data_IF_332440848060
#
_entry.id   IF_332440848060
#
_cell.length_a   1.000
_cell.length_b   1.000
_cell.length_c   1.000
_cell.angle_alpha   90.00
_cell.angle_beta   90.00
_cell.angle_gamma   90.00
#
_symmetry.space_group_name_H-M   'P 1'
#
loop_
_entity.id
_entity.type
_entity.pdbx_description
1 polymer ?
#
# COMPACT_ATOMS: atom_id res chain seq x y z
N UNK A 1 -13.08 8.42 6.54
CA UNK A 1 -12.22 8.95 5.64
C UNK A 1 -10.93 9.54 6.27
N UNK A 2 -9.74 9.42 5.82
CA UNK A 2 -8.52 9.99 6.67
C UNK A 2 -8.05 11.17 5.33
N UNK A 3 -7.59 12.10 6.09
CA UNK A 3 -6.82 13.53 5.32
C UNK A 3 -6.12 13.02 3.93
N UNK A 4 -5.41 11.80 4.14
CA UNK A 4 -4.53 11.46 2.56
C UNK A 4 -5.71 10.86 1.50
N UNK A 5 -6.87 10.66 2.35
CA UNK A 5 -8.52 10.25 0.96
C UNK A 5 -8.92 11.68 0.29
N UNK A 6 -9.02 12.69 1.02
CA UNK A 6 -9.33 13.77 0.81
C UNK A 6 -8.26 14.54 -0.34
N UNK A 7 -7.21 14.40 -0.27
CA UNK A 7 -6.06 15.10 -0.86
C UNK A 7 -5.79 14.27 -1.62
N UNK A 8 -5.44 12.92 -2.07
CA UNK A 8 -5.01 12.51 -2.83
C UNK A 8 -6.03 11.62 -3.91
N UNK A 9 -6.62 11.47 -3.30
CA UNK A 9 -7.72 11.08 -4.25
C UNK A 9 -8.09 11.46 -5.72
N UNK A 10 -8.78 12.69 -5.48
CA UNK A 10 -9.02 13.67 -6.58
C UNK A 10 -7.75 13.33 -7.87
N UNK A 11 -6.36 13.47 -7.42
CA UNK A 11 -5.79 13.15 -8.13
C UNK A 11 -5.70 11.82 -9.02
N UNK A 12 -5.00 10.85 -7.44
CA UNK A 12 -4.74 9.51 -8.00
C UNK A 12 -5.99 8.67 -8.54
N UNK A 13 -7.54 8.88 -8.11
CA UNK A 13 -8.51 7.84 -8.31
C UNK A 13 -8.67 7.87 -10.36
N UNK A 14 -8.67 9.01 -10.48
CA UNK A 14 -8.61 8.97 -12.37
C UNK A 14 -8.03 7.89 -12.44
N UNK A 15 -6.26 8.37 -12.45
CA UNK A 15 -5.44 7.12 -12.98
C UNK A 15 -5.96 5.85 -12.64
N UNK A 16 -6.30 5.41 -11.40
CA UNK A 16 -6.69 3.60 -11.50
C UNK A 16 -7.72 3.09 -12.48
N UNK A 17 -8.78 4.20 -12.70
CA UNK A 17 -9.45 3.75 -13.55
C UNK A 17 -8.61 3.57 -15.31
N UNK A 18 -7.60 4.02 -15.12
CA UNK A 18 -6.90 3.81 -16.60
C UNK A 18 -6.20 1.95 -15.89
N UNK A 19 -6.48 1.50 -14.94
CA UNK A 19 -5.74 0.15 -14.54
C UNK A 19 -4.73 0.14 -13.56
N UNK A 20 -4.59 -1.06 -12.55
CA UNK A 20 -3.32 -0.32 -11.70
C UNK A 20 -1.96 -0.53 -12.15
N UNK A 21 -1.77 -1.21 -13.27
CA UNK A 21 -0.74 -1.39 -13.52
C UNK A 21 -0.30 -0.03 -14.51
N UNK A 22 -0.89 0.87 -15.53
CA UNK A 22 -0.59 2.46 -15.71
C UNK A 22 -0.72 3.08 -14.54
N UNK A 23 -1.85 2.91 -13.85
CA UNK A 23 -1.35 4.01 -12.64
C UNK A 23 -0.18 3.73 -11.57
N UNK A 24 0.69 2.52 -11.29
CA UNK A 24 2.09 2.25 -10.82
C UNK A 24 2.83 2.77 -11.84
N UNK A 25 2.54 2.39 -13.96
CA UNK A 25 3.54 3.23 -14.11
C UNK A 25 3.64 4.60 -13.82
N UNK A 26 2.80 5.59 -14.07
CA UNK A 26 2.96 7.29 -14.15
C UNK A 26 3.47 7.38 -12.59
N UNK A 27 2.71 6.95 -11.53
CA UNK A 27 2.84 7.10 -9.69
C UNK A 27 4.61 7.10 -9.80
N UNK A 28 4.88 5.74 -10.15
CA UNK A 28 6.44 5.46 -10.14
C UNK A 28 7.00 6.26 -10.66
N UNK A 29 6.66 6.69 -11.82
CA UNK A 29 7.42 8.22 -12.99
C UNK A 29 7.43 9.52 -12.20
N UNK A 30 6.25 9.43 -11.73
CA UNK A 30 5.77 10.94 -11.00
C UNK A 30 6.82 11.06 -9.39
N UNK A 31 6.92 10.28 -9.33
CA UNK A 31 7.75 9.71 -7.83
C UNK A 31 9.16 9.86 -7.89
N UNK A 32 8.85 8.96 -8.65
CA UNK A 32 10.88 8.59 -8.92
C UNK A 32 11.55 10.65 -9.47
N UNK A 33 10.92 11.51 -10.44
CA UNK A 33 11.00 12.56 -10.86
C UNK A 33 11.36 13.26 -9.66
N UNK A 34 10.25 13.29 -9.06
CA UNK A 34 9.95 14.36 -7.86
C UNK A 34 10.90 14.39 -6.69
N UNK A 35 11.40 12.79 -6.60
CA UNK A 35 12.53 12.77 -5.75
C UNK A 35 13.82 13.13 -6.23
N UNK A 36 13.85 12.94 -7.69
CA UNK A 36 15.06 13.20 -7.76
C UNK A 36 15.49 14.71 -8.02
N UNK A 37 14.69 15.34 -8.13
CA UNK A 37 14.37 16.78 -8.21
C UNK A 37 14.98 17.89 -6.92
N UNK A 38 14.08 17.17 -5.97
CA UNK A 38 14.36 17.43 -4.13
C UNK A 38 15.45 16.81 -4.21
N UNK A 39 16.37 15.43 -4.38
CA UNK A 39 17.98 15.31 -4.29
C UNK A 39 18.39 16.25 -4.75
N UNK A 40 18.23 16.46 -5.95
CA UNK A 40 19.25 17.78 -6.98
C UNK A 40 19.27 18.75 -6.11
N UNK A 41 17.71 19.37 -5.50
CA UNK A 41 17.70 20.90 -5.22
C UNK A 41 17.83 20.83 -3.96
N UNK A 42 18.27 20.23 -3.09
CA UNK A 42 18.29 19.83 -1.81
C UNK A 42 20.08 19.80 -0.88
N UNK A 43 20.75 18.64 -1.89
CA UNK A 43 21.88 18.73 -1.91
C UNK A 43 22.45 19.35 -2.56
N UNK A 44 24.07 19.75 -2.22
CA UNK A 44 25.21 20.44 -2.96
C UNK A 44 25.94 19.00 -3.61
N UNK A 45 25.55 19.28 -5.31
CA UNK A 45 26.26 18.53 -5.98
C UNK A 45 27.51 18.18 -5.79
N UNK A 46 28.25 19.69 -5.61
CA UNK A 46 30.01 19.67 -6.11
C UNK A 46 30.42 19.00 -4.52
N UNK A 47 30.03 18.67 -3.54
CA UNK A 47 30.21 18.47 -2.36
C UNK A 47 30.01 17.10 -2.33
N UNK A 48 29.19 16.69 -2.44
CA UNK A 48 29.11 15.15 -2.87
C UNK A 48 30.10 14.37 -4.23
N UNK A 49 30.21 15.27 -4.82
CA UNK A 49 31.20 14.53 -5.87
C UNK A 49 32.40 14.22 -5.08
N UNK A 50 32.76 15.66 -4.30
CA UNK A 50 34.06 15.76 -3.60
C UNK A 50 34.01 14.83 -2.38
N UNK A 51 33.38 14.20 -1.87
CA UNK A 51 33.17 13.29 -0.65
C UNK A 51 33.49 12.16 -1.50
N UNK A 52 32.61 11.88 -2.60
CA UNK A 52 32.73 10.46 -3.60
C UNK A 52 33.96 10.00 -4.13
N UNK A 53 34.35 11.21 -4.38
CA UNK A 53 36.35 10.65 -4.95
C UNK A 53 37.16 11.00 -3.50
N UNK A 54 37.29 11.15 -2.58
CA UNK A 54 37.80 11.25 -1.31
C UNK A 54 38.09 9.65 -1.24
N UNK A 55 36.39 9.30 -0.62
CA UNK A 55 35.74 7.98 -0.37
C UNK A 55 37.08 6.79 -1.42
N UNK A 56 36.61 7.15 -2.69
CA UNK A 56 37.10 6.42 -3.71
C UNK A 56 38.80 6.19 -3.33
N UNK A 57 39.60 7.52 -3.13
CA UNK A 57 40.83 7.75 -3.03
C UNK A 57 41.16 7.15 -1.92
N UNK A 58 40.72 7.54 -0.56
CA UNK A 58 41.06 6.20 0.02
C UNK A 58 40.80 5.23 0.03
N UNK A 59 40.05 4.56 -0.98
CA UNK A 59 40.11 3.43 -0.44
C UNK A 59 41.07 2.80 -1.96
N UNK A 60 41.42 3.39 -2.89
CA UNK A 60 42.71 2.86 -3.59
C UNK A 60 43.92 3.13 -2.65
N UNK A 61 44.12 4.13 -2.06
CA UNK A 61 45.28 4.26 -1.08
C UNK A 61 45.34 3.19 -0.20
N UNK A 62 44.36 2.50 0.58
CA UNK A 62 44.38 1.52 1.47
C UNK A 62 44.82 -0.01 0.79
N UNK A 63 44.71 0.25 -0.40
CA UNK A 63 45.37 -1.44 -1.09
C UNK A 63 46.59 -1.15 -1.48
N UNK A 64 47.12 -0.11 -1.67
CA UNK A 64 48.48 0.71 -2.06
C UNK A 64 49.34 0.33 -1.05
N UNK A 65 48.73 0.72 0.34
CA UNK A 65 49.85 0.88 1.54
C UNK A 65 49.09 0.36 2.60
N UNK A 66 48.99 -1.06 2.91
CA UNK A 66 48.67 -1.89 4.09
C UNK A 66 48.65 -1.55 5.26
N UNK A 67 50.30 -0.40 6.12
CA UNK A 67 50.59 -0.42 6.54
C UNK A 67 49.70 1.67 7.21
N UNK A 68 49.49 1.76 6.39
CA UNK A 68 48.61 3.09 6.99
C UNK A 68 46.39 3.28 7.02
N UNK A 69 46.77 1.65 7.26
CA UNK A 69 44.99 1.39 6.88
C UNK A 69 44.10 1.96 7.91
N UNK A 70 44.68 1.88 8.99
CA UNK A 70 44.27 2.20 9.80
C UNK A 70 43.81 4.04 10.42
N UNK A 71 44.66 4.40 9.63
CA UNK A 71 44.65 6.13 9.58
C UNK A 71 43.44 6.32 8.24
N UNK A 72 44.03 5.70 7.09
CA UNK A 72 42.60 5.60 5.83
C UNK A 72 41.45 5.51 6.03
N UNK A 73 41.17 4.33 7.08
CA UNK A 73 39.62 4.01 7.35
C UNK A 73 39.19 4.86 8.02
N UNK A 74 39.70 5.47 9.35
CA UNK A 74 39.27 6.88 9.88
C UNK A 74 38.83 7.99 9.37
N UNK A 75 39.68 8.39 8.22
CA UNK A 75 39.21 9.65 7.09
C UNK A 75 38.53 9.19 5.90
N UNK A 76 38.37 7.69 5.64
CA UNK A 76 36.85 6.85 4.68
C UNK A 76 35.82 6.83 5.49
N UNK A 77 36.13 7.10 6.69
CA UNK A 77 34.62 6.79 7.39
C UNK A 77 33.86 8.46 7.45
N UNK A 78 35.12 8.91 7.94
CA UNK A 78 34.64 10.52 8.05
C UNK A 78 34.19 10.92 7.35
N UNK A 79 34.59 10.80 5.71
CA UNK A 79 34.05 11.30 4.60
C UNK A 79 32.57 10.60 4.24
N UNK A 80 32.50 9.33 4.40
CA UNK A 80 31.03 8.49 4.49
C UNK A 80 30.12 9.24 5.67
N UNK A 81 30.90 9.63 6.35
CA UNK A 81 29.66 9.92 7.45
C UNK A 81 29.17 11.51 7.26
N UNK A 82 29.85 12.52 6.77
CA UNK A 82 29.40 13.06 5.92
C UNK A 82 28.95 12.95 4.98
N UNK A 83 29.10 12.51 4.13
CA UNK A 83 28.46 12.39 2.27
C UNK A 83 26.66 11.88 2.81
N UNK A 84 26.65 10.84 4.32
CA UNK A 84 25.54 10.59 4.90
C UNK A 84 24.84 11.41 5.40
N UNK A 85 25.01 12.50 6.12
CA UNK A 85 24.84 13.61 6.71
C UNK A 85 24.13 14.36 5.73
N UNK A 86 24.63 14.80 4.35
CA UNK A 86 24.08 15.72 2.81
C UNK A 86 23.08 14.70 1.86
N UNK A 87 22.93 13.13 2.08
CA UNK A 87 22.16 12.36 1.91
C UNK A 87 20.97 12.25 2.84
N UNK A 88 21.00 12.54 4.19
CA UNK A 88 20.04 12.46 5.31
C UNK A 88 18.66 13.51 4.87
N UNK A 89 19.14 14.59 4.70
CA UNK A 89 18.13 15.85 4.44
C UNK A 89 17.28 16.11 3.57
N UNK A 90 17.53 15.62 2.27
CA UNK A 90 17.13 15.09 1.16
C UNK A 90 15.53 13.77 1.27
N UNK A 91 16.72 13.01 1.93
CA UNK A 91 15.89 11.55 2.35
C UNK A 91 14.82 11.89 3.49
N UNK A 92 14.75 12.58 4.31
CA UNK A 92 13.85 12.98 5.57
C UNK A 92 12.94 13.93 4.59
N UNK A 93 13.26 14.99 4.27
CA UNK A 93 12.00 15.88 3.33
C UNK A 93 11.67 14.36 2.69
N UNK A 94 12.01 13.85 1.78
CA UNK A 94 11.36 13.15 0.46
C UNK A 94 10.23 11.68 1.25
N UNK A 95 10.97 11.72 2.78
CA UNK A 95 10.37 10.03 3.52
C UNK A 95 8.72 10.77 3.88
N UNK A 96 8.12 11.72 4.03
CA UNK A 96 7.01 12.16 4.75
C UNK A 96 6.06 11.91 3.23
N UNK A 97 6.42 12.69 1.88
CA UNK A 97 5.52 12.75 0.62
C UNK A 97 5.55 10.54 0.40
N UNK A 98 6.34 10.39 0.43
CA UNK A 98 6.13 8.83 0.42
C UNK A 98 5.55 8.25 1.35
N UNK A 99 5.57 8.31 2.55
CA UNK A 99 4.50 7.35 3.62
C UNK A 99 2.62 8.01 2.77
N UNK A 100 2.73 9.32 3.12
CA UNK A 100 1.43 9.49 2.32
C UNK A 100 0.78 8.79 1.11
N UNK A 101 1.94 8.81 0.25
CA UNK A 101 1.33 8.43 -1.09
C UNK A 101 0.90 6.79 -0.78
N UNK A 102 2.49 6.03 -0.34
CA UNK A 102 1.63 4.41 -0.07
C UNK A 102 0.97 4.38 1.01
N UNK A 103 0.49 4.72 2.04
CA UNK A 103 -0.62 4.67 2.71
C UNK A 103 -1.94 4.46 1.71
N UNK A 104 -1.83 5.90 0.76
CA UNK A 104 -2.82 5.51 0.30
C UNK A 104 -3.38 4.73 -1.07
N UNK A 105 -2.00 4.36 -1.32
CA UNK A 105 -1.94 3.10 -2.80
C UNK A 105 -2.49 1.85 -1.85
N UNK A 106 -1.78 1.74 -0.75
CA UNK A 106 -1.79 0.49 0.15
C UNK A 106 -3.18 0.26 0.70
N UNK A 107 -4.25 1.42 1.05
CA UNK A 107 -5.66 1.45 1.17
C UNK A 107 -6.35 1.20 -0.54
N UNK A 108 -5.83 1.14 -1.60
CA UNK A 108 -6.27 0.90 -2.87
C UNK A 108 -6.30 0.29 -3.87
N UNK A 109 -4.74 -0.28 -3.51
CA UNK A 109 -4.33 -1.98 -4.46
C UNK A 109 -4.02 -2.83 -3.42
N UNK A 110 -4.49 -2.79 -2.07
CA UNK A 110 -4.27 -4.14 -1.51
C UNK A 110 -5.24 -5.16 -2.00
N UNK A 111 -6.34 -4.90 -2.62
CA UNK A 111 -7.75 -6.04 -2.82
C UNK A 111 -8.14 -5.48 -4.62
N UNK A 112 -8.51 -6.42 -4.74
CA UNK A 112 -9.48 -6.32 -5.81
C UNK A 112 -10.84 -5.97 -5.54
N UNK A 113 -11.52 -5.10 -6.58
CA UNK A 113 -12.82 -4.68 -6.12
C UNK A 113 -13.86 -5.77 -6.10
N UNK A 114 -15.04 -5.72 -5.65
CA UNK A 114 -16.26 -6.73 -6.15
C UNK A 114 -16.68 -6.41 -7.14
N UNK A 115 -16.88 -7.44 -8.28
CA UNK A 115 -17.31 -7.36 -9.73
C UNK A 115 -19.05 -7.96 -9.17
N UNK A 116 -19.94 -7.30 -9.98
CA UNK A 116 -21.16 -7.84 -10.18
C UNK A 116 -20.82 -9.29 -11.08
N UNK A 117 -21.37 -10.32 -10.34
CA UNK A 117 -21.45 -11.53 -10.56
C UNK A 117 -20.17 -12.78 -9.73
N UNK A 118 -19.31 -11.58 -8.93
CA UNK A 118 -18.41 -11.85 -8.51
C UNK A 118 -19.17 -12.60 -6.52
N UNK A 119 -18.72 -13.70 -6.73
CA UNK A 119 -18.75 -14.54 -5.03
C UNK A 119 -17.72 -13.61 -4.35
N UNK A 120 -18.54 -13.08 -2.97
CA UNK A 120 -17.06 -12.99 -1.91
C UNK A 120 -17.98 -13.74 -0.01
N UNK A 121 -17.38 -13.85 0.65
CA UNK A 121 -17.45 -13.75 2.07
C UNK A 121 -17.51 -13.06 3.03
N UNK A 122 -18.46 -12.90 3.83
CA UNK A 122 -18.65 -12.05 5.09
C UNK A 122 -18.69 -12.37 6.17
N UNK A 123 -17.66 -12.46 6.36
CA UNK A 123 -17.32 -12.95 8.40
C UNK A 123 -17.71 -12.11 9.35
N UNK A 124 -18.52 -12.83 10.69
CA UNK A 124 -18.97 -11.96 11.52
C UNK A 124 -18.05 -12.32 12.73
N UNK A 125 -17.42 -11.82 13.62
CA UNK A 125 -17.00 -12.29 14.23
C UNK A 125 -17.55 -11.78 15.66
N UNK A 126 -18.09 -12.60 16.87
CA UNK A 126 -18.77 -12.15 18.04
C UNK A 126 -17.76 -12.14 18.82
N UNK A 127 -18.05 -11.67 20.10
CA UNK A 127 -17.55 -10.97 21.24
C UNK A 127 -17.48 -12.04 22.54
N UNK A 128 -18.49 -12.72 22.82
CA UNK A 128 -18.65 -13.83 23.44
C UNK A 128 -19.53 -15.14 22.80
N UNK A 129 -19.38 -16.43 23.01
CA UNK A 129 -20.34 -17.60 22.69
C UNK A 129 -21.62 -16.98 22.47
N UNK A 130 -22.58 -17.02 21.57
CA UNK A 130 -24.13 -16.37 21.36
C UNK A 130 -24.86 -17.86 21.52
N UNK A 131 -24.95 -18.06 23.23
CA UNK A 131 -25.38 -19.43 23.37
C UNK A 131 -26.69 -19.43 23.13
N UNK A 132 -27.26 -18.72 22.50
CA UNK A 132 -29.01 -18.75 22.07
C UNK A 132 -28.83 -17.28 20.87
N UNK A 133 -28.29 -16.71 20.17
CA UNK A 133 -28.05 -15.50 19.57
C UNK A 133 -29.07 -16.26 18.09
N UNK A 134 -30.06 -15.79 17.43
CA UNK A 134 -30.41 -16.08 16.20
C UNK A 134 -29.62 -14.58 15.96
N UNK A 135 -28.93 -14.89 14.64
CA UNK A 135 -28.64 -13.83 13.93
C UNK A 135 -28.76 -13.63 12.24
N UNK A 136 -29.45 -12.49 12.31
CA UNK A 136 -30.68 -12.46 11.36
C UNK A 136 -29.59 -11.94 10.23
N UNK A 137 -29.20 -11.76 8.95
CA UNK A 137 -28.89 -11.36 8.11
C UNK A 137 -30.03 -10.63 7.29
N UNK A 138 -29.77 -9.42 6.75
CA UNK A 138 -30.68 -8.67 5.42
C UNK A 138 -29.89 -8.23 4.58
N UNK A 139 -30.04 -9.18 3.72
CA UNK A 139 -29.66 -8.70 2.39
C UNK A 139 -29.85 -7.34 1.38
N UNK A 140 -29.59 -6.20 1.43
CA UNK A 140 -30.25 -5.22 0.42
C UNK A 140 -30.48 -5.74 -1.31
N UNK A 141 -31.53 -5.09 -2.03
CA UNK A 141 -31.41 -5.23 -3.24
C UNK A 141 -30.45 -4.59 -4.27
N UNK A 142 -29.81 -6.23 -4.51
CA UNK A 142 -28.18 -6.45 -5.39
C UNK A 142 -27.19 -7.50 -4.88
N UNK A 143 -28.10 -8.12 -3.87
CA UNK A 143 -27.26 -9.48 -3.17
C UNK A 143 -27.78 -10.89 -3.54
N UNK A 144 -27.30 -12.01 -4.08
CA UNK A 144 -27.88 -13.36 -3.90
C UNK A 144 -27.51 -13.85 -2.47
N UNK A 145 -27.83 -14.80 -1.76
CA UNK A 145 -26.89 -15.38 -0.72
C UNK A 145 -26.78 -17.06 -1.83
N UNK A 146 -25.34 -17.10 -1.74
CA UNK A 146 -25.15 -18.48 -2.15
C UNK A 146 -25.25 -19.75 -1.04
N UNK A 147 -25.65 -19.35 0.25
CA UNK A 147 -25.86 -20.72 1.42
C UNK A 147 -26.57 -20.36 2.03
N UNK A 148 -26.61 -20.83 3.57
CA UNK A 148 -27.37 -20.82 4.45
C UNK A 148 -27.92 -19.65 5.12
N UNK A 149 -28.99 -19.07 5.06
CA UNK A 149 -29.53 -17.78 5.68
C UNK A 149 -29.02 -18.23 7.37
N UNK A 150 -28.74 -18.90 7.97
CA UNK A 150 -29.27 -19.44 9.71
C UNK A 150 -27.83 -19.86 9.98
N UNK A 151 -27.41 -19.92 10.74
CA UNK A 151 -26.29 -20.32 11.26
C UNK A 151 -25.81 -20.33 12.66
N UNK A 152 -25.90 -21.62 13.36
CA UNK A 152 -25.75 -21.61 14.48
C UNK A 152 -24.34 -20.62 15.09
N UNK A 153 -24.80 -20.04 15.71
CA UNK A 153 -23.76 -18.48 16.41
C UNK A 153 -23.04 -19.31 17.34
N UNK A 154 -21.96 -19.38 17.32
CA UNK A 154 -20.82 -20.01 18.18
C UNK A 154 -19.37 -18.66 18.46
N UNK A 155 -18.29 -18.86 17.48
CA UNK A 155 -17.58 -17.30 17.97
C UNK A 155 -17.84 -17.02 16.28
N UNK A 156 -17.87 -17.67 15.60
CA UNK A 156 -17.78 -16.88 13.90
C UNK A 156 -18.67 -17.54 13.29
N UNK A 157 -19.28 -16.37 12.36
CA UNK A 157 -20.28 -17.30 11.33
C UNK A 157 -19.79 -16.43 9.88
N UNK A 158 -19.80 -17.20 8.86
CA UNK A 158 -19.23 -17.01 7.60
C UNK A 158 -20.56 -16.86 6.55
N UNK A 159 -20.69 -16.27 5.76
CA UNK A 159 -22.00 -15.48 5.39
C UNK A 159 -21.50 -16.14 3.75
N UNK A 160 -21.52 -16.70 2.31
CA UNK A 160 -21.21 -16.95 1.15
C UNK A 160 -22.42 -16.31 0.53
N UNK A 161 -21.93 -14.99 0.03
CA UNK A 161 -22.76 -13.96 -1.11
C UNK A 161 -22.09 -13.53 -2.38
N UNK A 162 -23.03 -13.46 -3.33
CA UNK A 162 -23.21 -12.96 -4.87
C UNK A 162 -23.38 -11.89 -4.96
N UNK A 163 -22.90 -11.39 -5.13
CA UNK A 163 -23.03 -9.34 -5.66
C UNK A 163 -23.80 -9.57 -7.49
N UNK A 164 -25.19 -8.63 -7.55
CA UNK A 164 -25.37 -8.96 -8.32
C UNK A 164 -25.16 -7.84 -9.41
N UNK A 165 -25.68 -6.73 -8.89
CA UNK A 165 -25.94 -5.24 -9.34
C UNK A 165 -24.42 -4.38 -8.70
N UNK A 166 -23.98 -3.51 -9.37
CA UNK A 166 -23.29 -2.48 -9.08
C UNK A 166 -23.86 -1.31 -7.94
N UNK A 167 -23.24 -0.99 -7.08
CA UNK A 167 -23.49 -0.02 -6.35
C UNK A 167 -22.84 0.13 -4.84
N UNK A 168 -23.23 0.86 -4.34
CA UNK A 168 -22.62 1.00 -2.53
C UNK A 168 -24.30 0.42 -2.18
N UNK A 169 -23.93 -0.38 -1.10
CA UNK A 169 -24.96 -1.43 0.01
C UNK A 169 -25.05 -0.90 1.25
N UNK A 170 -25.29 -1.30 2.21
CA UNK A 170 -24.91 -1.44 3.46
C UNK A 170 -25.56 -3.44 3.97
N UNK A 171 -24.56 -4.38 4.32
CA UNK A 171 -25.30 -5.67 4.48
C UNK A 171 -25.33 -5.47 6.06
N UNK A 172 -26.94 -5.44 6.41
CA UNK A 172 -27.18 -5.45 8.08
C UNK A 172 -26.97 -7.11 8.44
N UNK A 173 -26.49 -6.86 9.49
CA UNK A 173 -27.26 -7.71 10.55
C UNK A 173 -27.44 -7.46 11.77
N UNK A 174 -29.07 -8.69 12.13
CA UNK A 174 -29.41 -8.03 13.46
C UNK A 174 -29.19 -9.14 14.14
N UNK A 175 -28.79 -8.83 15.64
CA UNK A 175 -28.52 -9.79 16.62
C UNK A 175 -28.88 -8.94 17.69
N UNK A 176 -30.04 -9.63 18.54
CA UNK A 176 -30.53 -9.57 19.75
C UNK A 176 -31.57 -8.06 19.56
N UNK A 177 -31.64 -8.09 18.56
CA UNK A 177 -32.51 -6.76 18.13
C UNK A 177 -31.85 -5.71 18.21
N UNK A 178 -30.74 -5.61 17.80
CA UNK A 178 -29.43 -4.68 17.46
C UNK A 178 -29.15 -5.21 16.07
N UNK A 179 -29.19 -3.61 15.45
CA UNK A 179 -28.81 -3.91 14.30
C UNK A 179 -27.11 -3.32 14.14
N UNK A 180 -26.67 -4.08 13.28
CA UNK A 180 -25.00 -4.21 12.64
C UNK A 180 -24.92 -3.92 11.27
N UNK A 181 -24.29 -3.15 11.14
CA UNK A 181 -24.30 -2.53 9.80
C UNK A 181 -23.22 -2.35 8.72
N UNK A 182 -22.42 -3.18 7.56
CA UNK A 182 -21.16 -3.10 6.83
C UNK A 182 -21.30 -2.91 5.19
N UNK A 183 -20.69 -1.66 5.27
CA UNK A 183 -20.64 -1.03 4.07
C UNK A 183 -19.87 -1.95 3.08
N UNK A 184 -20.62 -2.53 1.34
CA UNK A 184 -20.02 -3.12 0.60
C UNK A 184 -20.11 -2.51 -1.02
N UNK A 185 -18.82 -2.40 -1.33
CA UNK A 185 -19.44 -1.85 -2.58
C UNK A 185 -18.92 -3.01 -3.79
N UNK A 186 -20.08 -2.42 -4.81
CA UNK A 186 -19.70 -3.71 -5.99
C UNK A 186 -19.74 -2.63 -7.31
N UNK A 187 -18.59 -2.89 -7.94
CA UNK A 187 -17.95 -2.01 -8.67
C UNK A 187 -16.89 -2.54 -9.62
N UNK A 188 -17.23 -2.07 -11.03
CA UNK A 188 -15.65 -2.83 -11.90
C UNK A 188 -14.56 -1.60 -12.06
N UNK A 189 -14.81 -0.56 -11.29
CA UNK A 189 -13.67 0.29 -10.88
C UNK A 189 -12.70 -0.17 -9.64
N UNK A 190 -11.50 0.25 -9.63
CA UNK A 190 -10.76 0.16 -8.70
C UNK A 190 -10.49 0.83 -7.46
N UNK A 191 -11.95 0.28 -6.75
CA UNK A 191 -12.73 0.66 -5.53
C UNK A 191 -13.21 -0.11 -5.03
N UNK A 192 -13.17 0.03 -3.33
CA UNK A 192 -14.00 -1.17 -2.35
C UNK A 192 -13.45 -0.30 -1.44
N UNK A 193 -14.58 -0.74 -0.51
CA UNK A 193 -15.09 -0.37 0.91
C UNK A 193 -14.22 -1.31 1.19
N UNK A 194 -13.56 -0.44 3.01
CA UNK A 194 -13.04 -0.94 4.31
C UNK A 194 -13.04 -2.51 4.59
N UNK A 195 -11.86 -3.19 4.54
CA UNK A 195 -12.39 -5.07 4.74
C UNK A 195 -12.77 -5.65 5.92
N UNK A 196 -12.14 -4.33 7.01
CA UNK A 196 -13.44 -5.24 8.70
C UNK A 196 -13.84 -3.69 9.08
N UNK A 197 -14.85 -3.83 9.98
CA UNK A 197 -15.47 -2.92 10.47
C UNK A 197 -15.38 -3.27 11.95
N UNK A 198 -14.79 -2.60 12.86
CA UNK A 198 -14.94 -3.26 14.62
C UNK A 198 -15.80 -2.50 15.13
N UNK A 199 -17.10 -3.22 16.01
CA UNK A 199 -18.02 -2.80 16.72
C UNK A 199 -17.94 -2.54 17.98
N UNK A 200 -18.47 -1.99 18.85
CA UNK A 200 -18.56 -2.15 20.52
C UNK A 200 -20.06 -3.03 20.84
N UNK A 201 -20.47 -4.12 21.33
CA UNK A 201 -21.07 -4.98 21.11
C UNK A 201 -21.16 -6.45 20.85
N UNK A 202 -22.22 -7.36 21.04
CA UNK A 202 -21.97 -8.66 21.23
C UNK A 202 -20.99 -9.11 19.26
N UNK A 203 -21.13 -8.11 18.75
CA UNK A 203 -20.69 -8.39 17.27
C UNK A 203 -19.41 -7.38 17.25
N UNK A 204 -18.50 -8.02 17.40
CA UNK A 204 -16.85 -7.75 17.77
C UNK A 204 -16.53 -7.09 16.32
N UNK A 205 -16.74 -7.54 15.03
CA UNK A 205 -16.20 -7.48 13.84
C UNK A 205 -16.97 -7.55 12.84
N UNK A 206 -16.94 -7.32 11.91
CA UNK A 206 -17.90 -7.39 10.46
C UNK A 206 -16.07 -7.47 9.10
N UNK A 207 -15.94 -8.27 8.36
CA UNK A 207 -14.82 -8.32 7.69
C UNK A 207 -15.38 -9.13 6.03
N UNK A 208 -15.25 -8.55 5.11
CA UNK A 208 -14.91 -9.27 3.83
C UNK A 208 -13.58 -9.65 3.09
N UNK A 209 -13.70 -10.83 2.72
CA UNK A 209 -12.71 -11.89 2.36
C UNK A 209 -12.11 -11.45 0.71
N UNK A 210 -11.76 -10.20 0.49
CA UNK A 210 -11.40 -9.59 -0.22
C UNK A 210 -10.00 -10.26 -1.47
N UNK A 211 -10.44 -11.27 -2.70
CA UNK A 211 -9.23 -10.76 -3.51
C UNK A 211 -8.07 -10.18 -3.07
N UNK A 212 -7.06 -10.36 -3.32
CA UNK A 212 -5.71 -9.91 -3.22
C UNK A 212 -5.59 -9.46 -4.71
N UNK A 213 -5.22 -7.94 -4.66
CA UNK A 213 -4.97 -7.92 -6.36
C UNK A 213 -3.68 -8.22 -6.54
N UNK A 214 -3.87 -8.80 -7.80
CA UNK A 214 -2.52 -8.61 -9.09
C UNK A 214 -2.18 -7.91 -10.06
N UNK A 215 -1.49 -7.06 -9.52
CA UNK A 215 -0.64 -5.93 -10.91
C UNK A 215 -0.32 -6.87 -12.08
N UNK A 216 0.60 -7.62 -11.41
CA UNK A 216 1.53 -8.31 -12.54
C UNK A 216 2.06 -9.49 -12.02
N UNK A 217 1.86 -10.65 -12.60
CA UNK A 217 2.49 -11.96 -12.04
C UNK A 217 3.89 -12.15 -11.92
N UNK A 218 4.48 -11.50 -11.05
CA UNK A 218 6.19 -11.45 -11.12
C UNK A 218 6.40 -12.02 -10.04
N UNK A 219 7.39 -13.37 -10.35
CA UNK A 219 8.06 -13.99 -9.10
C UNK A 219 7.32 -15.19 -8.38
N UNK A 220 7.74 -15.59 -7.83
CA UNK A 220 7.16 -17.27 -7.27
C UNK A 220 6.01 -16.63 -6.22
N UNK A 221 4.89 -17.27 -6.95
CA UNK A 221 3.49 -16.87 -5.63
C UNK A 221 2.92 -15.91 -6.09
N UNK A 222 3.60 -14.87 -6.86
CA UNK A 222 3.05 -12.95 -6.91
C UNK A 222 3.73 -12.00 -5.89
N UNK A 223 4.25 -12.80 -4.79
CA UNK A 223 4.58 -12.67 -3.53
C UNK A 223 4.94 -10.83 -3.42
N UNK A 224 5.00 -9.97 -4.47
CA UNK A 224 5.56 -8.87 -4.77
C UNK A 224 4.82 -7.99 -4.75
N UNK A 225 3.51 -8.06 -5.26
CA UNK A 225 2.11 -7.62 -5.12
C UNK A 225 2.29 -5.94 -5.78
N UNK A 226 1.66 -5.26 -5.71
CA UNK A 226 1.33 -4.06 -6.27
C UNK A 226 2.93 -3.05 -5.51
N UNK A 227 3.44 -3.87 -4.63
CA UNK A 227 4.76 -2.62 -3.70
C UNK A 227 5.78 -3.36 -4.57
N UNK A 228 5.93 -4.26 -4.94
CA UNK A 228 7.20 -4.79 -5.68
C UNK A 228 7.21 -3.97 -7.68
N UNK A 229 6.14 -4.42 -7.78
CA UNK A 229 5.84 -3.93 -9.40
C UNK A 229 6.54 -1.93 -8.83
N UNK A 230 5.74 -1.36 -8.24
CA UNK A 230 6.14 0.22 -7.83
C UNK A 230 7.96 -0.09 -7.53
N UNK A 231 8.47 -1.06 -6.76
CA UNK A 231 9.86 -0.77 -6.52
C UNK A 231 11.17 -0.80 -7.80
N UNK A 232 10.19 -2.12 -8.57
CA UNK A 232 10.99 -1.79 -9.84
C UNK A 232 11.05 -0.62 -10.99
N UNK A 233 9.51 -0.33 -10.98
CA UNK A 233 9.34 0.97 -12.08
C UNK A 233 10.30 2.25 -11.36
N UNK A 234 9.97 2.28 -9.81
CA UNK A 234 10.49 3.11 -9.29
C UNK A 234 12.40 3.08 -9.40
N UNK A 235 12.73 1.89 -9.68
CA UNK A 235 14.29 1.98 -9.74
C UNK A 235 14.55 2.14 -11.24
N UNK A 236 14.45 1.73 -12.24
CA UNK A 236 13.71 1.61 -13.81
C UNK A 236 13.75 3.47 -13.83
N UNK A 237 13.07 4.03 -13.58
CA UNK A 237 12.83 5.66 -13.56
C UNK A 237 14.27 6.49 -12.81
N UNK A 238 14.51 5.81 -11.24
CA UNK A 238 15.73 6.64 -11.04
C UNK A 238 16.83 6.01 -11.70
N UNK A 239 17.38 5.54 -12.27
CA UNK A 239 18.57 4.94 -13.06
C UNK A 239 18.33 6.25 -14.32
N UNK A 240 17.24 5.98 -15.31
CA UNK A 240 17.45 7.02 -16.12
C UNK A 240 17.31 8.38 -15.62
N UNK A 241 16.33 8.87 -14.75
CA UNK A 241 16.10 10.37 -14.71
C UNK A 241 17.58 10.82 -13.87
N UNK A 242 18.28 10.10 -12.84
CA UNK A 242 19.92 10.26 -12.23
C UNK A 242 20.47 10.84 -13.76
N UNK A 243 20.76 9.59 -14.56
CA UNK A 243 21.56 9.67 -15.73
C UNK A 243 21.20 11.01 -16.77
N UNK A 244 19.79 11.74 -17.28
CA UNK A 244 19.22 12.63 -17.81
C UNK A 244 19.54 14.01 -16.62
N UNK A 245 19.52 14.01 -15.51
CA UNK A 245 19.86 14.99 -14.91
C UNK A 245 21.32 15.38 -14.23
N UNK A 246 21.93 14.55 -14.76
CA UNK A 246 23.99 14.32 -14.55
C UNK A 246 23.98 14.41 -13.17
N UNK A 247 23.44 13.68 -12.36
CA UNK A 247 23.28 13.68 -11.41
C UNK A 247 24.72 12.37 -10.48
N UNK A 248 24.89 12.61 -9.31
CA UNK A 248 26.10 11.43 -8.99
C UNK A 248 25.94 11.28 -8.48
#
# INVERSE_FOLDING_TARGET
MGITDTILSPVFMPLLQLGPFWALVIISFVLSLLMTLIYKLVTNQDEMKRLKDEMKEHQKQMKENPEKIGELQKKAMSANLEYMRHSFKPTLITFIPIILIFGWLGAHLAYEPISPGDEFVLRVMFAEPVENGIARLVLPDGFENVGNNTQQVQNETVFHLKAMKEGEYFIDLEVDGKPYSKDVIVTNEQRYAEPIKTFEGAVKSMSIDYRKLVVLPIGYRNWFGWLGVYIILSLMFSLVLRKMMKLS
#
